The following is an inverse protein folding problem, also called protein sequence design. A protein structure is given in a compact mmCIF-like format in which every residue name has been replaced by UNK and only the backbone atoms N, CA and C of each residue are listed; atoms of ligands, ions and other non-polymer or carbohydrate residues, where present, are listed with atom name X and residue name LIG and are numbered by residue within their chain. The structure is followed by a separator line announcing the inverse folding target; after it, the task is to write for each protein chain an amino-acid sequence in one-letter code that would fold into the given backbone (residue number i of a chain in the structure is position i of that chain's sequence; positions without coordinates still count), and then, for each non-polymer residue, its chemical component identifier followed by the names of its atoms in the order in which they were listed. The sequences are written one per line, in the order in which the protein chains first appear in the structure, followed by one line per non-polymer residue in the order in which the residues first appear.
data_IF_518801216536
#
_entry.id   IF_518801216536
#
_cell.length_a   1.000
_cell.length_b   1.000
_cell.length_c   1.000
_cell.angle_alpha   90.00
_cell.angle_beta   90.00
_cell.angle_gamma   90.00
#
_symmetry.space_group_name_H-M   'P 1'
#
loop_
_entity.id
_entity.type
_entity.pdbx_description
1 polymer ?
#
# COMPACT_ATOMS: atom_id res chain seq x y z
N UNK A 1 76.71 -7.04 -31.23
CA UNK A 1 76.16 -8.61 -32.45
C UNK A 1 75.99 -9.31 -31.02
N UNK A 2 75.25 -10.35 -30.88
CA UNK A 2 74.83 -11.67 -30.62
C UNK A 2 74.59 -11.12 -29.13
N UNK A 3 72.78 -11.35 -28.50
CA UNK A 3 72.27 -12.19 -28.46
C UNK A 3 71.92 -13.23 -27.56
N UNK A 4 70.64 -12.89 -26.86
CA UNK A 4 70.50 -14.59 -26.06
C UNK A 4 70.54 -14.24 -24.82
N UNK A 5 69.17 -14.67 -23.81
CA UNK A 5 67.92 -14.83 -24.39
C UNK A 5 66.69 -14.21 -23.12
N UNK A 6 65.27 -14.46 -23.32
CA UNK A 6 64.28 -14.00 -22.75
C UNK A 6 63.84 -14.54 -21.87
N UNK A 7 63.48 -13.80 -20.16
CA UNK A 7 63.37 -14.35 -19.21
C UNK A 7 62.39 -13.23 -19.13
N UNK A 8 60.81 -13.68 -19.65
CA UNK A 8 59.65 -12.05 -19.17
C UNK A 8 58.93 -12.73 -17.32
N UNK A 9 59.44 -11.67 -16.65
CA UNK A 9 58.97 -11.63 -15.05
C UNK A 9 58.07 -10.45 -15.21
N UNK A 10 56.89 -9.80 -15.19
CA UNK A 10 56.31 -8.97 -14.56
C UNK A 10 56.42 -8.85 -12.97
N UNK A 11 56.67 -7.72 -12.38
CA UNK A 11 56.49 -8.00 -10.62
C UNK A 11 54.78 -7.64 -10.58
N UNK A 12 54.23 -8.09 -9.65
CA UNK A 12 52.96 -7.82 -8.99
C UNK A 12 51.92 -8.71 -9.20
N UNK A 13 51.85 -9.99 -8.58
CA UNK A 13 50.89 -10.54 -8.02
C UNK A 13 50.84 -11.15 -6.54
N UNK A 14 50.50 -10.15 -6.18
CA UNK A 14 50.29 -9.92 -4.58
C UNK A 14 49.03 -10.39 -4.36
N UNK A 15 48.99 -12.11 -3.67
CA UNK A 15 47.62 -12.76 -4.00
C UNK A 15 46.39 -12.41 -3.05
N UNK A 16 45.54 -11.42 -3.49
CA UNK A 16 44.42 -10.69 -3.30
C UNK A 16 43.52 -12.34 -2.36
N UNK A 17 43.62 -12.46 -1.81
CA UNK A 17 43.09 -13.55 -0.40
C UNK A 17 41.13 -13.17 -0.73
N UNK A 18 40.58 -14.49 -1.63
CA UNK A 18 39.13 -14.07 -2.00
C UNK A 18 38.29 -13.58 -0.87
N UNK A 19 37.96 -12.70 -0.11
CA UNK A 19 37.68 -11.96 0.79
C UNK A 19 35.56 -12.60 0.64
N UNK A 20 35.41 -13.82 1.29
CA UNK A 20 34.06 -14.42 1.37
C UNK A 20 32.85 -13.15 2.16
N UNK A 21 33.60 -12.01 2.39
CA UNK A 21 32.46 -11.31 3.60
C UNK A 21 31.49 -10.44 2.39
N UNK A 22 31.13 -10.59 1.63
CA UNK A 22 29.58 -10.18 0.86
C UNK A 22 28.85 -11.47 0.90
N UNK A 23 28.50 -11.95 2.00
CA UNK A 23 27.16 -11.82 2.19
C UNK A 23 26.28 -10.86 2.48
N UNK A 24 25.28 -10.29 0.95
CA UNK A 24 24.13 -9.69 1.06
C UNK A 24 23.58 -9.61 2.57
N UNK A 25 23.28 -8.43 3.21
CA UNK A 25 22.59 -8.62 4.63
C UNK A 25 21.58 -8.60 4.21
N UNK A 26 20.32 -9.49 4.33
CA UNK A 26 18.85 -9.20 4.11
C UNK A 26 18.06 -8.88 4.91
N UNK A 27 18.60 -7.80 6.10
CA UNK A 27 18.39 -7.22 7.30
C UNK A 27 17.41 -6.03 7.49
N UNK A 28 17.88 -5.51 5.69
CA UNK A 28 17.55 -4.45 6.15
C UNK A 28 15.62 -3.98 5.47
N UNK A 29 15.24 -4.47 6.52
CA UNK A 29 13.74 -4.11 6.34
C UNK A 29 13.08 -3.30 7.13
N UNK A 30 13.45 -2.00 6.98
CA UNK A 30 13.51 -0.27 7.86
C UNK A 30 12.47 -0.17 6.71
N UNK A 31 11.40 0.27 7.16
CA UNK A 31 10.33 1.12 6.34
C UNK A 31 9.01 0.65 5.40
N UNK A 32 8.62 -0.79 5.63
CA UNK A 32 7.21 -0.40 5.20
C UNK A 32 6.56 -1.28 5.48
N UNK A 33 5.31 -0.85 6.90
CA UNK A 33 5.24 -2.39 7.84
C UNK A 33 3.51 -1.23 8.27
N UNK A 34 2.72 -1.72 8.22
CA UNK A 34 1.21 -0.93 8.39
C UNK A 34 -0.41 -1.46 8.56
N UNK A 35 -0.47 -2.80 8.18
CA UNK A 35 -1.57 -3.46 7.94
C UNK A 35 -2.45 -4.08 9.20
N UNK A 36 -2.07 -5.14 9.92
CA UNK A 36 -3.34 -6.00 9.97
C UNK A 36 -4.44 -5.75 10.81
N UNK A 37 -4.22 -4.20 11.55
CA UNK A 37 -5.71 -3.58 12.26
C UNK A 37 -5.99 -2.97 11.81
N UNK A 38 -5.47 -1.72 10.69
CA UNK A 38 -6.21 -0.41 9.80
C UNK A 38 -7.14 -1.47 9.11
N UNK A 39 -6.67 -3.12 8.56
CA UNK A 39 -7.43 -3.31 8.11
C UNK A 39 -9.11 -4.44 7.82
N UNK A 40 -9.69 -3.63 8.47
CA UNK A 40 -11.23 -3.75 8.17
C UNK A 40 -11.46 -2.38 7.45
N UNK A 41 -10.71 -1.10 7.65
CA UNK A 41 -11.66 -0.17 7.19
C UNK A 41 -10.50 0.95 6.72
N UNK A 42 -11.12 1.53 5.87
CA UNK A 42 -10.71 2.81 5.08
C UNK A 42 -9.16 1.93 3.80
N UNK A 43 -8.96 3.14 2.96
CA UNK A 43 -7.99 3.15 1.94
C UNK A 43 -6.16 3.09 2.08
N UNK A 44 -6.14 2.95 0.91
CA UNK A 44 -4.56 3.44 0.66
C UNK A 44 -3.41 2.77 -0.75
N UNK A 45 -3.20 3.22 -1.96
CA UNK A 45 -3.77 3.45 -3.14
C UNK A 45 -2.41 3.33 -4.31
N UNK A 46 -2.29 4.34 -5.33
CA UNK A 46 -2.50 4.04 -7.21
C UNK A 46 -1.71 4.77 -8.27
N UNK A 47 -2.11 4.31 -9.52
CA UNK A 47 -2.01 5.10 -11.25
C UNK A 47 -1.74 6.94 -11.84
N UNK A 48 -2.01 6.68 -12.84
CA UNK A 48 -1.45 7.51 -14.08
C UNK A 48 -2.76 7.93 -15.24
N UNK A 49 -2.21 8.93 -16.05
CA UNK A 49 -1.57 10.12 -15.49
C UNK A 49 -2.46 11.61 -16.33
N UNK A 50 -3.47 11.53 -17.13
CA UNK A 50 -3.62 12.34 -17.51
C UNK A 50 -4.78 13.00 -17.21
N UNK A 51 -5.90 11.77 -16.96
CA UNK A 51 -6.98 11.96 -16.71
C UNK A 51 -7.73 11.78 -15.29
N UNK A 52 -6.82 10.98 -14.85
CA UNK A 52 -7.46 10.28 -13.46
C UNK A 52 -6.93 11.34 -12.12
N UNK A 53 -7.43 12.63 -12.11
CA UNK A 53 -7.12 13.58 -11.03
C UNK A 53 -8.45 13.61 -9.98
N UNK A 54 -8.03 14.03 -8.61
CA UNK A 54 -8.78 14.12 -7.91
C UNK A 54 -10.02 15.18 -8.65
N UNK A 55 -11.98 14.99 -8.07
CA UNK A 55 -12.48 16.21 -8.63
C UNK A 55 -12.54 17.51 -7.58
N UNK A 56 -12.47 18.59 -8.38
CA UNK A 56 -12.48 19.87 -7.85
C UNK A 56 -12.11 20.20 -6.13
N UNK A 57 -13.28 19.93 -5.89
CA UNK A 57 -13.99 19.75 -4.35
C UNK A 57 -12.49 19.03 -3.36
N UNK A 58 -12.15 18.48 -3.66
CA UNK A 58 -10.85 17.36 -3.16
C UNK A 58 -9.46 17.61 -3.33
N UNK A 59 -9.20 18.69 -4.50
CA UNK A 59 -8.11 18.77 -5.11
C UNK A 59 -6.90 20.05 -3.91
N UNK A 60 -6.07 19.27 -3.17
CA UNK A 60 -5.12 19.74 -2.77
C UNK A 60 -4.76 20.49 -3.46
N UNK A 61 -4.57 22.66 -2.20
CA UNK A 61 -4.27 23.54 -3.26
C UNK A 61 -2.72 23.90 -3.10
N UNK A 62 -2.38 24.41 -4.31
CA UNK A 62 -1.33 24.66 -4.92
C UNK A 62 -0.10 25.25 -3.83
N UNK A 63 -0.80 26.04 -2.31
CA UNK A 63 0.23 26.28 -1.28
C UNK A 63 0.07 24.71 -0.60
N UNK A 64 -0.86 23.86 -0.42
CA UNK A 64 -0.61 22.46 0.30
C UNK A 64 0.67 21.62 -0.43
N UNK A 65 0.14 21.56 -1.80
CA UNK A 65 1.27 20.63 -2.48
C UNK A 65 2.47 20.97 -2.44
N UNK A 66 2.99 22.29 -2.83
CA UNK A 66 4.14 22.45 -2.23
C UNK A 66 5.07 22.34 -0.90
N UNK A 67 3.97 22.74 0.34
CA UNK A 67 4.55 22.22 1.57
C UNK A 67 4.78 21.37 1.26
N UNK A 68 3.45 19.53 1.10
CA UNK A 68 4.39 18.70 0.99
C UNK A 68 5.13 18.29 0.04
N UNK A 69 5.41 18.63 -1.01
CA UNK A 69 6.80 18.46 -1.65
C UNK A 69 8.25 19.25 -0.84
N UNK A 70 7.87 20.53 -0.29
CA UNK A 70 8.87 20.79 0.92
C UNK A 70 9.41 19.74 2.56
N UNK A 71 8.19 19.04 2.54
CA UNK A 71 8.26 18.40 3.75
C UNK A 71 9.00 16.86 3.32
N UNK A 72 9.29 16.98 1.82
CA UNK A 72 9.85 15.75 1.39
C UNK A 72 11.38 15.83 0.59
N UNK A 73 11.88 17.08 1.03
CA UNK A 73 12.79 17.60 0.45
C UNK A 73 13.03 17.78 -1.22
N UNK A 74 11.51 17.98 -1.74
CA UNK A 74 11.57 18.74 -3.10
C UNK A 74 10.98 19.65 -3.38
N UNK A 75 11.07 19.39 -5.26
CA UNK A 75 9.65 20.01 -5.52
C UNK A 75 9.30 19.70 -6.71
N UNK A 76 8.50 20.58 -7.82
CA UNK A 76 7.73 20.11 -9.28
C UNK A 76 8.62 19.83 -10.12
N UNK A 77 10.11 20.80 -10.46
CA UNK A 77 10.90 20.31 -11.09
C UNK A 77 11.67 19.07 -10.79
N UNK A 78 12.19 19.09 -9.65
CA UNK A 78 12.88 17.70 -9.00
C UNK A 78 12.11 16.78 -9.30
N UNK A 79 10.72 16.98 -8.88
CA UNK A 79 9.85 15.49 -8.94
C UNK A 79 9.72 15.14 -10.36
N UNK A 80 9.41 16.45 -10.95
CA UNK A 80 9.52 15.66 -12.36
C UNK A 80 10.81 15.02 -13.02
N UNK A 81 12.21 15.56 -12.71
CA UNK A 81 13.19 14.58 -13.37
C UNK A 81 13.17 13.33 -12.51
N UNK A 82 13.11 13.04 -11.40
CA UNK A 82 13.18 11.99 -10.56
C UNK A 82 11.74 10.87 -11.24
N UNK A 83 10.88 11.42 -11.64
CA UNK A 83 10.14 10.74 -12.06
C UNK A 83 10.12 9.76 -13.51
N UNK A 84 10.76 11.34 -14.13
CA UNK A 84 11.54 10.33 -15.90
C UNK A 84 12.55 9.45 -15.55
N UNK A 85 13.03 10.01 -14.39
CA UNK A 85 14.52 8.85 -13.85
C UNK A 85 13.92 7.27 -13.50
N UNK A 86 12.84 7.19 -12.50
CA UNK A 86 12.39 5.78 -12.50
C UNK A 86 11.59 5.54 -13.48
N UNK A 87 11.15 6.04 -14.23
CA UNK A 87 10.49 5.92 -15.51
C UNK A 87 11.23 4.86 -16.68
N UNK A 88 12.25 5.48 -16.50
CA UNK A 88 13.80 4.96 -17.68
C UNK A 88 13.96 3.94 -16.87
N UNK A 89 14.03 4.47 -15.50
CA UNK A 89 14.96 2.33 -14.91
C UNK A 89 13.29 1.54 -14.94
N UNK A 90 12.81 1.68 -14.67
CA UNK A 90 11.08 0.42 -15.27
C UNK A 90 11.63 -0.15 -16.45
N UNK A 91 11.33 1.15 -17.79
CA UNK A 91 11.72 0.51 -18.78
C UNK A 91 12.84 -0.35 -19.62
N UNK A 92 14.20 -0.07 -18.28
CA UNK A 92 15.31 -0.77 -18.32
C UNK A 92 14.80 -2.35 -18.11
N UNK A 93 14.05 -2.72 -16.89
CA UNK A 93 14.30 -3.97 -16.55
C UNK A 93 13.24 -5.19 -17.24
N UNK A 94 13.76 -6.25 -17.66
CA UNK A 94 13.57 -7.06 -18.78
C UNK A 94 12.13 -7.98 -18.53
N UNK A 95 12.18 -7.93 -17.13
CA UNK A 95 10.87 -8.68 -16.64
C UNK A 95 9.75 -7.77 -16.28
N UNK A 96 9.84 -6.50 -16.27
CA UNK A 96 8.72 -5.59 -15.85
C UNK A 96 7.91 -4.75 -16.94
N UNK A 97 6.93 -4.60 -16.88
CA UNK A 97 5.69 -3.94 -18.36
C UNK A 97 6.20 -2.51 -18.96
N UNK A 98 6.39 -2.45 -19.85
CA UNK A 98 6.90 -1.03 -20.76
C UNK A 98 5.56 0.01 -19.82
N UNK A 99 6.09 1.27 -19.28
CA UNK A 99 5.21 2.25 -19.47
C UNK A 99 5.63 3.92 -19.92
N UNK A 100 4.35 3.50 -20.73
CA UNK A 100 4.65 4.94 -21.82
C UNK A 100 4.84 6.83 -20.79
N UNK A 101 5.02 7.62 -21.51
CA UNK A 101 4.62 8.99 -20.75
C UNK A 101 3.46 9.10 -20.24
N UNK A 102 2.66 9.00 -20.16
CA UNK A 102 1.47 8.99 -19.87
C UNK A 102 1.26 8.13 -18.35
N UNK A 103 2.86 7.43 -17.65
CA UNK A 103 2.67 6.78 -16.15
C UNK A 103 3.15 7.80 -15.54
N UNK A 104 4.35 9.25 -16.33
CA UNK A 104 4.44 10.35 -14.97
C UNK A 104 4.23 10.35 -14.09
N UNK A 105 3.48 10.94 -13.99
CA UNK A 105 2.02 11.62 -12.85
C UNK A 105 1.86 10.32 -11.97
N UNK A 106 2.03 9.47 -12.46
CA UNK A 106 1.93 7.86 -10.96
C UNK A 106 2.77 7.48 -10.93
N UNK A 107 4.19 8.02 -11.48
CA UNK A 107 5.85 7.52 -11.00
C UNK A 107 5.95 9.10 -9.48
N UNK A 108 5.78 9.92 -9.95
CA UNK A 108 5.59 11.44 -9.22
C UNK A 108 4.82 11.35 -7.98
N UNK A 109 3.54 10.47 -8.31
CA UNK A 109 2.37 10.26 -6.78
C UNK A 109 3.49 8.82 -5.46
N UNK A 110 4.21 7.95 -6.50
CA UNK A 110 4.13 6.80 -5.68
C UNK A 110 6.03 7.74 -5.07
N UNK A 111 6.70 8.45 -5.88
CA UNK A 111 7.96 9.08 -5.33
C UNK A 111 7.39 9.28 -3.89
N UNK A 112 6.33 10.97 -4.12
CA UNK A 112 6.17 11.41 -2.76
C UNK A 112 5.55 10.40 -1.61
N UNK A 113 4.69 8.85 -2.12
CA UNK A 113 4.13 7.82 -0.97
C UNK A 113 5.80 6.98 -0.55
N UNK A 114 6.84 7.29 -1.54
CA UNK A 114 8.12 7.23 -0.53
C UNK A 114 8.46 7.50 -0.33
N UNK A 115 8.34 8.81 0.01
CA UNK A 115 9.14 9.79 0.98
C UNK A 115 9.96 10.66 -0.18
N UNK A 116 9.89 10.40 -1.46
CA UNK A 116 10.87 11.16 -2.54
C UNK A 116 12.10 10.07 -2.51
N UNK A 117 12.07 8.69 -1.91
CA UNK A 117 13.24 7.79 -2.06
C UNK A 117 13.02 7.24 -3.06
N UNK A 118 14.16 7.58 -4.18
CA UNK A 118 14.33 6.27 -5.43
C UNK A 118 14.33 5.15 -5.29
N UNK A 119 14.92 4.57 -4.05
CA UNK A 119 15.16 3.24 -3.87
C UNK A 119 13.81 2.47 -3.50
N UNK A 120 13.13 2.77 -3.05
CA UNK A 120 11.52 2.61 -2.26
C UNK A 120 10.61 2.81 -3.32
N UNK A 121 11.02 3.64 -4.30
CA UNK A 121 10.15 3.93 -5.63
C UNK A 121 10.46 2.25 -6.42
N UNK A 122 12.12 2.38 -6.89
CA UNK A 122 11.73 1.26 -7.59
C UNK A 122 12.08 -0.15 -6.90
N UNK A 123 11.83 -0.66 -5.85
CA UNK A 123 11.35 -1.29 -4.92
C UNK A 123 10.01 -1.72 -4.90
N UNK A 124 9.09 -0.79 -4.60
CA UNK A 124 7.66 -0.48 -4.70
C UNK A 124 7.16 -1.16 -5.66
N UNK A 125 7.46 -0.28 -6.91
CA UNK A 125 7.07 -0.61 -8.20
C UNK A 125 7.51 -1.53 -8.79
N UNK A 126 8.10 -2.32 -8.83
CA UNK A 126 8.47 -3.83 -8.96
C UNK A 126 7.60 -4.51 -8.29
N UNK A 127 7.40 -4.61 -6.89
CA UNK A 127 6.57 -5.50 -5.92
C UNK A 127 5.17 -5.16 -6.59
N UNK A 128 4.84 -3.88 -7.21
CA UNK A 128 3.56 -3.64 -7.56
C UNK A 128 2.78 -4.25 -8.83
N UNK A 129 3.56 -3.93 -9.79
CA UNK A 129 3.60 -5.25 -10.80
C UNK A 129 3.85 -6.79 -10.45
N UNK A 130 5.00 -7.27 -9.43
CA UNK A 130 4.94 -8.80 -9.06
C UNK A 130 3.36 -8.93 -8.88
N UNK A 131 2.99 -8.21 -7.68
CA UNK A 131 1.94 -8.71 -7.36
C UNK A 131 0.53 -8.80 -8.02
N UNK A 132 0.15 -7.97 -8.69
CA UNK A 132 -1.25 -7.96 -9.70
C UNK A 132 -0.77 -9.36 -11.09
N UNK A 133 1.02 -9.67 -11.07
CA UNK A 133 1.18 -11.15 -11.72
C UNK A 133 0.98 -12.11 -10.92
N UNK A 134 1.54 -12.37 -9.84
CA UNK A 134 1.45 -13.79 -8.59
C UNK A 134 0.16 -13.88 -8.50
N UNK A 135 -0.66 -12.69 -7.92
CA UNK A 135 -1.98 -12.77 -7.30
C UNK A 135 -3.10 -12.62 -8.32
N UNK A 136 -3.06 -13.06 -9.48
CA UNK A 136 -3.98 -12.98 -10.18
C UNK A 136 -5.35 -12.97 -10.35
N UNK A 137 -5.82 -14.25 -9.03
CA UNK A 137 -6.99 -14.94 -8.84
C UNK A 137 -7.60 -13.61 -7.83
N UNK A 138 -6.83 -12.69 -7.61
CA UNK A 138 -7.14 -11.72 -6.44
C UNK A 138 -7.40 -10.43 -6.88
N UNK A 139 -6.40 -9.92 -8.14
CA UNK A 139 -6.78 -8.38 -9.02
C UNK A 139 -6.98 -9.23 -10.26
N UNK A 140 -7.24 -10.02 -11.05
CA UNK A 140 -7.52 -10.64 -12.78
C UNK A 140 -8.90 -10.46 -12.69
N UNK A 141 -9.76 -10.78 -12.20
CA UNK A 141 -11.06 -11.32 -11.88
C UNK A 141 -11.99 -10.54 -11.25
N UNK A 142 -11.43 -9.42 -10.87
CA UNK A 142 -12.25 -8.20 -10.36
C UNK A 142 -11.90 -7.35 -11.26
N UNK A 143 -13.22 -6.04 -10.94
CA UNK A 143 -12.63 -4.77 -11.99
C UNK A 143 -13.46 -4.19 -10.72
N UNK A 144 -13.00 -2.69 -10.60
CA UNK A 144 -14.01 -1.43 -9.91
C UNK A 144 -15.37 -0.84 -10.58
N UNK A 145 -16.38 -1.41 -10.43
CA UNK A 145 -17.82 -0.67 -10.97
C UNK A 145 -18.58 -0.36 -10.17
N UNK A 146 -19.63 0.60 -10.56
CA UNK A 146 -20.68 0.90 -9.89
C UNK A 146 -21.69 -0.20 -9.13
N UNK A 147 -21.50 -1.32 -10.01
CA UNK A 147 -22.48 -2.37 -9.76
C UNK A 147 -21.55 -3.06 -7.94
N UNK A 148 -20.09 -3.29 -8.57
CA UNK A 148 -19.37 -3.89 -7.51
C UNK A 148 -19.31 -2.86 -6.56
N UNK A 149 -19.32 -1.46 -6.86
CA UNK A 149 -19.49 -0.81 -5.09
C UNK A 149 -20.73 -0.18 -4.78
N UNK A 150 -21.77 -0.78 -5.32
CA UNK A 150 -22.80 -0.70 -4.51
C UNK A 150 -22.86 -1.96 -3.73
N UNK A 151 -22.99 -2.83 -3.88
CA UNK A 151 -22.59 -4.72 -3.31
C UNK A 151 -21.85 -4.15 -1.94
N UNK A 152 -20.59 -3.77 -2.09
CA UNK A 152 -19.41 -3.26 -1.09
C UNK A 152 -20.00 -2.61 -0.35
N UNK A 153 -21.16 -1.43 -0.60
CA UNK A 153 -21.71 -0.49 0.32
C UNK A 153 -22.60 -0.91 1.22
N UNK A 154 -23.22 -2.13 1.10
CA UNK A 154 -23.71 -3.13 2.16
C UNK A 154 -23.33 -3.45 3.07
N UNK A 155 -22.03 -3.61 3.15
CA UNK A 155 -20.92 -4.29 4.57
C UNK A 155 -20.27 -3.18 5.00
N UNK A 156 -19.88 -2.01 4.38
CA UNK A 156 -18.67 -1.15 4.51
C UNK A 156 -19.60 0.28 3.65
N UNK A 157 -19.15 1.36 4.56
CA UNK A 157 -18.69 3.04 3.75
C UNK A 157 -17.21 3.21 4.27
N UNK A 158 -16.71 3.94 3.03
CA UNK A 158 -15.38 4.77 3.50
C UNK A 158 -15.82 6.43 3.41
N UNK A 159 -15.49 6.97 4.49
CA UNK A 159 -15.45 8.39 3.84
C UNK A 159 -14.13 9.46 4.08
N UNK A 160 -14.04 10.60 2.87
CA UNK A 160 -12.89 11.29 2.99
C UNK A 160 -12.91 12.65 2.84
N UNK A 161 -11.77 12.90 3.87
CA UNK A 161 -12.19 14.34 4.10
C UNK A 161 -11.48 15.02 2.76
N UNK A 162 -12.65 16.48 2.49
CA UNK A 162 -12.19 16.79 1.16
C UNK A 162 -11.27 17.73 1.64
N UNK A 163 -11.10 18.24 2.99
CA UNK A 163 -9.47 19.18 3.04
C UNK A 163 -8.57 18.03 3.68
N UNK A 164 -7.29 18.56 4.01
CA UNK A 164 -6.01 17.61 4.79
C UNK A 164 -6.29 19.07 6.23
N UNK A 165 -5.38 17.70 7.02
CA UNK A 165 -5.43 18.58 8.35
C UNK A 165 -4.15 19.55 8.05
N UNK A 166 -4.44 20.85 9.53
CA UNK A 166 -2.70 21.27 9.37
C UNK A 166 -1.55 20.64 9.34
N UNK A 167 -1.48 19.59 9.17
CA UNK A 167 -0.62 18.29 9.28
C UNK A 167 -0.33 17.48 7.74
N UNK A 168 -1.40 18.49 7.02
CA UNK A 168 -1.36 18.23 5.49
C UNK A 168 -1.94 16.72 5.51
N UNK A 169 -2.46 15.92 6.43
CA UNK A 169 -3.03 15.00 6.43
C UNK A 169 -4.44 14.70 5.55
N UNK A 170 -4.82 13.31 4.92
CA UNK A 170 -5.63 13.06 4.49
C UNK A 170 -6.51 12.36 5.87
N UNK A 171 -7.41 12.89 6.07
CA UNK A 171 -8.45 11.94 7.15
C UNK A 171 -9.47 10.95 6.40
N UNK A 172 -9.27 9.52 6.77
CA UNK A 172 -10.25 8.83 6.35
C UNK A 172 -10.82 8.13 7.22
N UNK A 173 -12.16 8.07 7.05
CA UNK A 173 -13.05 7.46 8.83
C UNK A 173 -13.47 6.77 7.61
N UNK A 174 -13.63 5.47 8.32
CA UNK A 174 -14.87 4.32 8.03
C UNK A 174 -15.36 3.20 8.67
N UNK A 175 -16.62 3.13 8.62
CA UNK A 175 -17.76 1.94 9.10
C UNK A 175 -17.83 1.02 8.68
N UNK A 176 -18.00 -0.04 9.64
CA UNK A 176 -18.64 -1.69 9.47
C UNK A 176 -20.13 -1.47 9.19
N UNK A 177 -20.85 -2.93 8.42
CA UNK A 177 -21.96 -2.35 8.43
C UNK A 177 -22.56 -3.85 9.71
N UNK A 178 -23.74 -3.88 10.02
CA UNK A 178 -23.84 -5.34 10.91
C UNK A 178 -25.06 -5.89 10.00
N UNK A 179 -25.05 -6.01 8.38
CA UNK A 179 -25.96 -7.07 7.46
C UNK A 179 -24.21 -8.20 7.81
N UNK A 180 -24.97 -9.57 7.66
CA UNK A 180 -24.29 -10.52 7.97
C UNK A 180 -23.82 -11.21 6.43
N UNK A 181 -21.97 -11.36 6.28
CA UNK A 181 -21.17 -11.44 5.26
C UNK A 181 -20.98 -12.49 4.96
N UNK A 182 -20.59 -13.29 3.52
CA UNK A 182 -20.20 -14.43 2.97
C UNK A 182 -18.47 -14.16 3.42
N UNK A 183 -18.09 -15.12 3.11
CA UNK A 183 -16.73 -15.31 2.73
C UNK A 183 -16.04 -14.55 1.43
N UNK A 184 -16.57 -14.68 0.30
CA UNK A 184 -16.64 -14.10 -1.05
C UNK A 184 -17.12 -12.46 -0.91
N UNK A 185 -18.35 -12.62 -0.07
CA UNK A 185 -18.48 -10.90 0.22
C UNK A 185 -17.34 -10.24 0.83
N UNK A 186 -16.56 -10.93 1.89
CA UNK A 186 -15.28 -10.28 2.72
C UNK A 186 -14.10 -10.65 1.42
N UNK A 187 -14.26 -11.57 0.79
CA UNK A 187 -13.12 -10.91 -0.48
C UNK A 187 -13.05 -10.15 -0.95
N UNK A 188 -14.81 -10.01 -2.02
CA UNK A 188 -14.92 -9.03 -2.25
C UNK A 188 -14.41 -7.65 -2.08
N UNK A 189 -15.01 -7.30 -0.42
CA UNK A 189 -14.75 -6.43 0.36
C UNK A 189 -12.89 -5.92 0.06
N UNK A 190 -12.24 -6.95 0.43
CA UNK A 190 -10.88 -7.04 0.09
C UNK A 190 -10.40 -6.41 -1.02
N UNK A 191 -10.76 -7.44 -2.28
CA UNK A 191 -10.75 -6.95 -3.33
C UNK A 191 -10.82 -5.44 -3.76
N UNK A 192 -12.09 -4.97 -3.50
CA UNK A 192 -12.40 -3.73 -3.24
C UNK A 192 -11.29 -2.90 -3.06
N UNK A 193 -11.51 -2.94 -1.51
CA UNK A 193 -10.31 -2.22 -0.70
C UNK A 193 -9.01 -1.71 -1.50
N UNK A 194 -8.53 -3.24 -2.28
CA UNK A 194 -7.18 -2.94 -2.71
C UNK A 194 -7.68 -2.03 -4.05
N UNK A 195 -8.81 -1.63 -4.75
CA UNK A 195 -8.91 -0.84 -5.91
C UNK A 195 -9.26 -0.10 -5.51
N UNK A 196 -10.09 0.62 -4.04
CA UNK A 196 -10.35 1.92 -3.82
C UNK A 196 -9.65 3.01 -3.13
N UNK A 197 -8.07 1.27 -2.60
CA UNK A 197 -6.74 1.80 -2.68
C UNK A 197 -6.49 2.29 -4.20
N UNK A 198 -6.40 1.54 -4.87
CA UNK A 198 -6.15 1.93 -6.19
C UNK A 198 -6.93 2.78 -7.32
N UNK A 199 -7.57 3.25 -6.29
CA UNK A 199 -7.64 5.32 -6.74
C UNK A 199 -7.59 6.57 -6.09
N UNK A 200 -7.05 6.34 -4.83
CA UNK A 200 -6.73 7.42 -3.95
C UNK A 200 -5.80 8.50 -4.73
N UNK A 201 -4.40 7.99 -4.19
CA UNK A 201 -3.21 8.50 -4.60
C UNK A 201 -2.59 8.79 -6.02
N UNK A 202 -3.78 8.06 -7.02
CA UNK A 202 -3.92 8.67 -8.49
C UNK A 202 -4.04 10.26 -8.39
N UNK A 203 -4.78 10.71 -7.69
CA UNK A 203 -5.29 11.63 -7.60
C UNK A 203 -4.80 12.81 -6.16
N UNK A 204 -4.44 12.35 -5.30
CA UNK A 204 -3.92 12.75 -4.30
C UNK A 204 -2.75 12.81 -3.83
N UNK A 205 -2.37 14.27 -2.83
CA UNK A 205 -0.82 14.35 -2.67
C UNK A 205 -1.18 15.17 -1.22
N UNK A 206 -1.07 14.38 -0.52
CA UNK A 206 -1.30 14.65 1.12
C UNK A 206 0.49 14.30 1.72
N UNK A 207 0.74 14.71 3.31
CA UNK A 207 1.69 14.15 4.22
C UNK A 207 1.84 12.99 4.67
N UNK A 208 0.38 12.12 4.15
CA UNK A 208 0.16 10.76 5.02
C UNK A 208 -1.02 11.04 5.15
N UNK A 209 -1.36 9.76 6.03
CA UNK A 209 -3.38 9.57 6.21
C UNK A 209 -3.61 9.13 7.94
N UNK A 210 -4.23 10.04 8.22
CA UNK A 210 -4.79 9.58 9.61
C UNK A 210 -6.18 8.62 9.08
N UNK A 211 -6.13 7.72 9.73
CA UNK A 211 -6.87 6.40 9.92
C UNK A 211 -8.32 6.46 11.17
N UNK A 212 -9.08 6.53 10.52
CA UNK A 212 -10.29 6.41 11.97
C UNK A 212 -10.88 4.94 11.49
N UNK A 213 -11.45 3.83 12.38
CA UNK A 213 -11.95 3.08 12.41
C UNK A 213 -13.03 3.01 13.29
N UNK A 214 -14.52 2.90 12.85
CA UNK A 214 -15.82 2.78 13.58
C UNK A 214 -15.90 1.18 13.65
N UNK A 215 -16.10 0.54 15.17
CA UNK A 215 -16.12 -0.68 15.28
C UNK A 215 -18.02 -0.68 15.99
N UNK A 216 -18.56 0.04 15.69
CA UNK A 216 -20.00 0.21 16.85
C UNK A 216 -20.85 -1.04 16.23
N UNK A 217 -20.52 -1.35 15.09
CA UNK A 217 -21.22 -2.36 14.16
C UNK A 217 -20.71 -4.10 14.15
N UNK A 218 -19.55 -4.02 14.68
CA UNK A 218 -18.59 -5.21 14.67
C UNK A 218 -19.14 -6.13 15.19
N UNK A 219 -19.45 -7.29 14.88
CA UNK A 219 -20.24 -8.34 14.98
C UNK A 219 -18.93 -9.63 15.57
N UNK A 220 -19.88 -10.68 16.37
CA UNK A 220 -18.83 -12.13 16.21
C UNK A 220 -18.62 -12.98 14.47
N UNK A 221 -19.48 -12.34 14.04
CA UNK A 221 -19.40 -12.71 12.68
C UNK A 221 -18.16 -12.28 11.80
N UNK A 222 -18.04 -11.34 11.91
CA UNK A 222 -16.32 -10.68 11.51
C UNK A 222 -15.61 -10.88 12.02
N UNK A 223 -15.78 -12.01 13.44
CA UNK A 223 -14.60 -12.83 13.61
C UNK A 223 -14.71 -13.92 13.11
N UNK A 224 -15.45 -14.79 13.09
CA UNK A 224 -15.55 -16.00 12.61
C UNK A 224 -15.33 -15.17 10.95
N UNK A 225 -15.25 -14.33 9.98
CA UNK A 225 -14.87 -14.23 8.85
C UNK A 225 -13.27 -13.92 8.39
N UNK A 226 -12.67 -13.23 9.60
CA UNK A 226 -11.31 -13.63 9.89
C UNK A 226 -10.63 -14.66 9.90
N UNK A 227 -11.22 -15.60 10.68
CA UNK A 227 -10.58 -17.11 10.67
C UNK A 227 -11.18 -18.01 9.30
N UNK A 228 -11.83 -17.70 9.20
CA UNK A 228 -12.21 -18.30 7.59
C UNK A 228 -11.86 -17.53 6.58
N UNK A 229 -11.89 -16.34 6.50
CA UNK A 229 -10.89 -16.03 4.89
C UNK A 229 -9.48 -16.00 5.54
N UNK A 230 -8.88 -16.12 6.58
CA UNK A 230 -7.69 -16.39 6.48
C UNK A 230 -6.75 -16.02 5.68
N UNK A 231 -6.63 -17.02 4.71
CA UNK A 231 -6.01 -16.92 3.67
C UNK A 231 -6.48 -15.87 2.41
N UNK A 232 -7.61 -15.62 2.26
CA UNK A 232 -7.75 -14.06 1.82
C UNK A 232 -6.89 -13.12 2.10
N UNK A 233 -7.34 -12.99 3.27
CA UNK A 233 -7.00 -11.88 4.46
C UNK A 233 -5.41 -12.05 4.09
N UNK A 234 -4.34 -13.25 4.26
CA UNK A 234 -2.90 -12.81 4.55
C UNK A 234 -2.40 -12.97 2.58
N UNK A 235 -3.52 -12.97 1.72
CA UNK A 235 -3.25 -12.30 0.48
C UNK A 235 -3.55 -10.72 0.28
N UNK A 236 -4.19 -10.25 0.91
CA UNK A 236 -4.74 -9.01 1.06
C UNK A 236 -3.55 -8.44 1.42
N UNK A 237 -2.92 -8.86 2.47
CA UNK A 237 -1.95 -8.56 3.34
C UNK A 237 -0.71 -8.54 3.01
N UNK A 238 -0.47 -9.36 1.54
CA UNK A 238 1.01 -9.75 1.15
C UNK A 238 1.11 -8.72 0.00
N UNK A 239 -0.09 -8.72 -0.86
CA UNK A 239 -0.40 -7.51 -1.90
C UNK A 239 -0.12 -5.93 -1.29
N UNK A 240 -1.24 -6.04 -0.15
CA UNK A 240 -0.76 -4.23 0.32
C UNK A 240 0.22 -3.81 1.17
N UNK A 241 1.08 -5.05 1.57
CA UNK A 241 2.49 -4.22 2.09
C UNK A 241 3.74 -4.44 1.11
N UNK A 242 3.57 -5.25 -0.26
CA UNK A 242 4.44 -5.42 -1.18
C UNK A 242 4.59 -3.90 -2.30
N UNK A 243 3.08 -3.96 -2.57
CA UNK A 243 3.19 -3.57 -3.90
C UNK A 243 2.50 -1.40 -3.55
N UNK A 244 1.98 -1.19 -2.39
CA UNK A 244 0.84 0.24 -1.83
C UNK A 244 1.61 0.33 -0.68
N UNK A 245 2.33 1.55 -1.39
CA UNK A 245 3.24 3.07 -0.32
C UNK A 245 2.37 3.31 0.40
N UNK A 246 1.84 2.89 1.08
CA UNK A 246 0.47 3.80 2.02
C UNK A 246 1.61 4.57 2.93
N UNK A 247 1.47 6.04 3.02
CA UNK A 247 1.87 6.60 4.11
C UNK A 247 0.84 7.11 5.42
N UNK A 248 0.69 5.34 5.94
CA UNK A 248 -0.62 5.54 7.19
C UNK A 248 0.72 6.48 8.32
N UNK A 249 0.32 7.76 8.97
CA UNK A 249 0.66 8.44 10.40
C UNK A 249 -0.01 7.76 11.27
N UNK A 250 -1.18 7.45 11.66
CA UNK A 250 -1.96 7.26 12.99
C UNK A 250 -2.89 6.39 12.25
N UNK A 251 -3.73 5.46 13.37
CA UNK A 251 -4.96 4.55 13.29
C UNK A 251 -5.39 4.67 14.52
N UNK A 252 -6.36 5.58 14.60
CA UNK A 252 -7.39 5.39 15.15
C UNK A 252 -8.65 4.81 15.63
N UNK A 253 -8.73 4.06 16.74
CA UNK A 253 -10.08 2.58 16.49
C UNK A 253 -10.81 3.87 17.57
N UNK A 254 -12.39 3.58 17.47
CA UNK A 254 -13.65 3.57 18.58
C UNK A 254 -14.68 3.01 18.55
N UNK A 255 -15.51 2.75 19.41
CA UNK A 255 -16.12 1.98 19.39
C UNK A 255 -16.37 0.80 19.55
N UNK A 256 -15.37 0.37 20.28
CA UNK A 256 -14.20 -0.99 20.16
C UNK A 256 -14.84 -2.26 20.86
N UNK A 257 -16.65 -3.22 20.26
CA UNK A 257 -16.56 -4.06 21.32
C UNK A 257 -15.60 -5.14 21.44
N UNK A 258 -15.70 -6.30 22.42
CA UNK A 258 -15.19 -7.58 23.03
C UNK A 258 -14.88 -8.35 21.71
N UNK A 259 -15.84 -8.33 21.03
CA UNK A 259 -15.71 -8.98 19.58
C UNK A 259 -14.15 -8.67 18.90
N UNK A 260 -14.35 -6.80 18.84
CA UNK A 260 -13.40 -6.94 18.18
C UNK A 260 -11.87 -6.56 18.88
N UNK A 261 -11.97 -6.78 20.13
CA UNK A 261 -10.99 -6.99 20.91
C UNK A 261 -10.40 -7.80 20.95
N UNK A 262 -11.15 -9.00 20.98
CA UNK A 262 -10.56 -10.37 21.04
C UNK A 262 -9.95 -10.85 19.83
N UNK A 263 -10.71 -10.12 18.36
CA UNK A 263 -9.79 -10.38 17.12
C UNK A 263 -9.11 -9.07 16.96
N UNK A 264 -8.78 -8.22 17.16
CA UNK A 264 -7.16 -7.64 17.85
C UNK A 264 -6.47 -8.31 18.20
N UNK A 265 -6.24 -8.68 19.54
CA UNK A 265 -5.30 -9.63 19.97
C UNK A 265 -5.20 -10.86 19.20
N UNK A 266 -5.74 -11.54 18.82
CA UNK A 266 -5.33 -12.68 17.48
C UNK A 266 -4.49 -12.25 16.63
N UNK A 267 -4.93 -10.95 15.92
CA UNK A 267 -4.30 -10.20 14.54
C UNK A 267 -2.83 -9.42 15.12
N UNK A 268 -2.52 -9.14 16.38
CA UNK A 268 -1.47 -8.15 16.98
C UNK A 268 -0.35 -8.73 16.56
N UNK A 269 -0.19 -10.42 16.83
CA UNK A 269 1.23 -10.95 16.31
C UNK A 269 1.54 -10.89 14.98
N UNK A 270 0.83 -10.32 14.08
CA UNK A 270 1.60 -10.54 12.09
C UNK A 270 1.91 -8.84 12.38
N UNK A 271 1.66 -7.62 13.25
CA UNK A 271 1.95 -6.23 12.94
C UNK A 271 3.40 -6.51 13.55
N UNK A 272 4.30 -5.93 12.81
CA UNK A 272 5.23 -5.10 12.88
C UNK A 272 5.39 -4.10 14.00
N UNK A 273 6.09 -4.10 14.99
CA UNK A 273 6.21 -2.56 16.31
C UNK A 273 5.82 -1.53 15.34
N UNK A 274 6.57 -1.02 14.50
CA UNK A 274 6.17 0.81 14.25
C UNK A 274 4.62 1.46 13.68
N UNK A 275 3.60 -0.28 13.20
CA UNK A 275 2.26 -0.13 13.36
C UNK A 275 2.06 -0.30 14.74
N UNK A 276 2.08 -0.98 15.73
CA UNK A 276 1.64 -1.16 16.88
C UNK A 276 1.45 0.35 17.39
N UNK A 277 2.61 1.05 17.55
CA UNK A 277 3.31 2.29 18.06
C UNK A 277 2.27 3.09 17.38
N UNK A 278 1.35 3.23 16.53
CA UNK A 278 0.80 4.30 15.32
C UNK A 278 -0.69 3.50 15.61
N UNK A 279 -1.23 3.15 16.35
CA UNK A 279 -2.44 2.42 16.82
C UNK A 279 -3.03 2.69 18.06
N UNK A 280 -4.17 3.39 18.25
CA UNK A 280 -4.89 4.23 19.58
C UNK A 280 -6.22 3.65 19.56
N UNK A 281 -6.48 2.86 20.59
CA UNK A 281 -7.92 2.57 21.17
C UNK A 281 -8.47 3.41 21.95
N UNK A 282 -9.25 4.46 21.54
CA UNK A 282 -10.22 5.21 22.22
C UNK A 282 -11.18 4.77 22.70
N UNK A 283 -11.21 5.44 24.49
CA UNK A 283 -12.61 5.01 24.99
C UNK A 283 -14.39 5.68 24.72
N UNK A 284 -13.69 7.14 24.30
CA UNK A 284 -14.90 8.04 23.60
C UNK A 284 -14.37 8.52 22.66
N UNK A 285 -15.51 9.46 22.20
CA UNK A 285 -15.23 10.38 21.09
C UNK A 285 -14.55 11.57 21.61
N UNK A 286 -14.44 11.93 22.93
CA UNK A 286 -13.28 13.46 23.13
C UNK A 286 -11.80 12.92 23.12
N UNK A 287 -11.77 11.38 23.40
CA UNK A 287 -10.49 11.01 23.03
C UNK A 287 -9.92 10.87 21.43
N UNK A 288 -10.89 10.52 20.85
CA UNK A 288 -10.60 11.18 19.16
C UNK A 288 -10.11 12.25 18.90
N UNK A 289 -11.08 13.00 19.09
CA UNK A 289 -11.00 14.60 19.08
C UNK A 289 -10.29 15.46 19.40
N UNK A 290 -9.16 14.49 20.27
CA UNK A 290 -7.87 15.26 20.77
C UNK A 290 -7.05 15.23 19.35
N UNK A 291 -6.91 14.02 19.08
CA UNK A 291 -6.01 13.61 17.64
C UNK A 291 -6.78 14.59 16.35
N UNK A 292 -7.94 13.92 16.00
CA UNK A 292 -8.45 14.22 14.57
C UNK A 292 -10.04 15.25 15.01
N UNK A 293 -10.32 16.84 14.54
CA UNK A 293 -10.71 17.18 15.09
C UNK A 293 -11.85 17.16 14.50
N UNK A 294 -13.25 17.01 15.17
CA UNK A 294 -14.58 17.24 14.39
C UNK A 294 -14.58 17.96 13.07
N UNK A 295 -14.54 18.77 12.69
CA UNK A 295 -14.28 19.09 11.53
C UNK A 295 -13.92 18.58 10.25
N UNK A 296 -13.25 17.52 10.42
CA UNK A 296 -12.49 16.57 9.87
C UNK A 296 -13.37 14.93 9.80
N UNK A 297 -13.98 14.66 10.51
CA UNK A 297 -15.13 13.92 10.85
C UNK A 297 -16.19 13.71 10.02
N UNK A 298 -17.03 12.72 9.73
CA UNK A 298 -18.43 12.31 9.71
C UNK A 298 -19.15 12.51 10.73
N UNK A 299 -20.74 13.15 10.31
CA UNK A 299 -21.51 13.10 11.42
C UNK A 299 -21.92 11.75 12.43
N UNK A 300 -21.08 10.63 11.19
CA UNK A 300 -21.73 9.53 12.13
C UNK A 300 -21.08 9.23 13.68
N UNK A 301 -19.49 9.92 13.47
CA UNK A 301 -18.65 9.91 14.38
C UNK A 301 -19.07 11.41 15.02
N UNK A 302 -20.06 12.27 14.91
CA UNK A 302 -20.47 13.80 15.62
C UNK A 302 -20.04 15.05 15.35
N UNK A 303 -18.75 14.82 13.61
CA UNK A 303 -18.22 15.43 13.18
C UNK A 303 -18.97 16.39 12.00
N UNK A 304 -18.32 17.41 11.41
CA UNK A 304 -19.36 18.35 10.36
C UNK A 304 -19.33 17.81 9.10
N UNK A 305 -18.23 16.96 8.65
CA UNK A 305 -18.73 15.93 7.42
C UNK A 305 -20.18 15.58 7.01
N UNK A 306 -19.92 14.98 5.79
CA UNK A 306 -21.70 14.27 5.63
C UNK A 306 -21.51 12.72 6.02
N UNK A 307 -22.35 11.94 6.41
CA UNK A 307 -21.74 10.24 6.64
C UNK A 307 -20.87 9.77 5.63
N UNK A 308 -20.43 8.49 6.02
CA UNK A 308 -19.42 7.95 5.59
C UNK A 308 -20.37 7.13 4.11
N UNK A 309 -21.70 7.33 4.37
CA UNK A 309 -21.73 6.37 3.15
C UNK A 309 -22.59 7.97 2.31
N UNK A 310 -22.48 8.96 2.71
CA UNK A 310 -23.07 9.85 1.43
C UNK A 310 -21.65 10.25 1.06
N UNK A 311 -20.26 10.59 1.75
CA UNK A 311 -19.25 10.78 1.65
C UNK A 311 -18.33 9.65 0.58
N UNK A 312 -19.01 8.47 0.47
CA UNK A 312 -18.63 7.43 -0.01
C UNK A 312 -19.62 7.15 -1.53
N UNK A 313 -20.72 7.75 -1.62
CA UNK A 313 -21.58 8.20 -2.85
C UNK A 313 -21.70 8.92 -3.10
N UNK A 314 -20.90 10.05 -2.78
CA UNK A 314 -20.42 11.12 -3.89
C UNK A 314 -18.84 10.64 -4.40
N UNK A 315 -18.22 9.69 -4.31
CA UNK A 315 -17.43 9.66 -4.49
C UNK A 315 -17.26 8.68 -5.36
N UNK A 316 -18.27 7.43 -5.16
CA UNK A 316 -18.25 6.43 -6.28
C UNK A 316 -18.37 6.48 -7.56
N UNK A 317 -19.04 7.65 -8.41
CA UNK A 317 -18.57 8.16 -9.60
C UNK A 317 -16.86 7.92 -10.00
N UNK A 318 -16.17 8.91 -9.56
CA UNK A 318 -14.69 8.66 -9.43
C UNK A 318 -14.18 7.49 -9.39
N UNK A 319 -14.51 6.80 -8.25
CA UNK A 319 -13.79 5.08 -8.39
C UNK A 319 -14.24 4.65 -9.96
N UNK A 320 -15.87 4.19 -10.23
CA UNK A 320 -15.92 3.34 -11.45
C UNK A 320 -15.72 4.67 -12.71
N UNK A 321 -14.40 5.30 -12.30
CA UNK A 321 -13.96 6.14 -13.75
C UNK A 321 -12.63 5.48 -14.08
N UNK A 322 -12.36 4.68 -13.44
CA UNK A 322 -11.23 3.71 -12.92
C UNK A 322 -11.14 2.08 -13.66
N UNK A 323 -12.49 1.99 -14.30
CA UNK A 323 -12.88 0.53 -14.79
C UNK A 323 -12.42 0.35 -16.13
N UNK A 324 -11.82 1.41 -16.51
CA UNK A 324 -11.19 1.01 -17.83
C UNK A 324 -9.45 0.97 -17.91
N UNK A 325 -9.17 2.22 -16.62
CA UNK A 325 -7.41 1.44 -16.17
C UNK A 325 -7.59 -0.03 -15.67
N UNK A 326 -8.09 -0.12 -14.78
CA UNK A 326 -8.08 -1.61 -14.44
C UNK A 326 -8.01 -2.61 -15.25
N UNK A 327 -8.78 -2.56 -16.09
CA UNK A 327 -8.67 -3.21 -17.62
C UNK A 327 -7.76 -3.37 -18.51
N UNK A 328 -6.93 -1.97 -18.30
CA UNK A 328 -5.81 -1.78 -19.11
C UNK A 328 -4.78 -2.52 -18.13
N UNK A 329 -4.45 -2.61 -16.80
CA UNK A 329 -3.28 -3.02 -15.63
C UNK A 329 -3.24 -4.12 -15.51
N UNK A 330 -4.84 -4.80 -15.48
CA UNK A 330 -4.39 -6.50 -16.05
C UNK A 330 -3.95 -6.77 -16.70
N UNK A 331 -3.89 -6.96 -18.19
CA UNK A 331 -3.00 -7.14 -18.81
C UNK A 331 -1.54 -7.22 -18.82
N UNK A 332 -1.22 -5.66 -18.12
CA UNK A 332 0.18 -5.78 -17.88
C UNK A 332 0.93 -6.76 -16.55
N UNK A 333 1.81 -7.25 -17.11
CA UNK A 333 2.05 -8.68 -16.64
C UNK A 333 4.08 -8.30 -16.52
N UNK A 334 4.52 -9.41 -15.52
CA UNK A 334 5.93 -9.56 -14.89
C UNK A 334 6.44 -10.74 -15.77
N UNK A 335 6.93 -10.91 -16.40
CA UNK A 335 8.12 -12.09 -17.22
C UNK A 335 9.02 -12.30 -15.83
N UNK A 336 8.65 -12.98 -15.17
CA UNK A 336 9.81 -13.80 -13.97
C UNK A 336 11.01 -14.61 -14.60
N UNK A 337 11.00 -14.92 -15.88
CA UNK A 337 11.73 -15.53 -16.59
C UNK A 337 13.20 -14.86 -16.99
N UNK A 338 12.71 -13.94 -17.04
CA UNK A 338 14.10 -12.49 -17.30
C UNK A 338 14.41 -11.98 -16.24
N UNK A 339 13.11 -11.65 -15.22
CA UNK A 339 14.08 -10.79 -13.81
C UNK A 339 15.76 -11.37 -13.36
N UNK A 340 16.21 -10.15 -12.87
CA UNK A 340 17.93 -10.54 -12.82
C UNK A 340 17.84 -10.96 -11.55
N UNK A 341 18.30 -11.61 -11.30
CA UNK A 341 18.90 -12.79 -9.85
C UNK A 341 17.63 -13.44 -9.65
N UNK A 342 16.92 -14.53 -10.94
CA UNK A 342 16.13 -15.33 -10.67
C UNK A 342 14.56 -14.64 -10.11
N UNK A 343 13.59 -15.55 -10.03
CA UNK A 343 12.02 -15.41 -10.05
C UNK A 343 11.13 -14.57 -8.37
N UNK A 344 10.67 -13.99 -8.42
CA UNK A 344 10.18 -13.45 -7.21
C UNK A 344 9.59 -14.36 -6.76
N UNK A 345 10.09 -14.52 -5.16
CA UNK A 345 9.30 -15.24 -3.64
C UNK A 345 8.25 -15.22 -3.76
N UNK A 346 7.37 -13.80 -4.26
CA UNK A 346 6.12 -13.46 -4.38
C UNK A 346 5.02 -14.52 -5.45
N UNK A 347 5.98 -15.62 -6.02
CA UNK A 347 4.89 -16.76 -6.54
C UNK A 347 4.68 -18.06 -5.94
N UNK A 348 5.81 -17.97 -4.89
CA UNK A 348 5.68 -19.03 -4.06
C UNK A 348 4.34 -19.03 -2.97
N UNK A 349 3.79 -19.92 -2.57
CA UNK A 349 2.72 -19.41 -1.85
C UNK A 349 3.07 -19.01 -0.68
N UNK A 350 1.80 -18.21 -0.27
CA UNK A 350 2.09 -16.99 0.90
C UNK A 350 2.17 -17.50 1.99
N UNK A 351 3.34 -17.74 2.63
CA UNK A 351 3.90 -18.30 3.74
C UNK A 351 4.33 -17.07 4.66
N UNK A 352 3.29 -16.18 5.10
CA UNK A 352 3.91 -15.57 5.91
C UNK A 352 4.50 -15.83 7.36
N UNK A 353 5.85 -15.79 7.57
CA UNK A 353 6.35 -15.33 8.45
C UNK A 353 6.81 -16.54 9.65
N UNK A 354 6.94 -17.22 9.46
CA UNK A 354 7.17 -18.64 10.35
C UNK A 354 8.44 -19.42 9.81
N UNK A 355 9.42 -18.64 9.46
CA UNK A 355 10.49 -19.35 9.78
C UNK A 355 11.27 -18.89 10.66
N UNK A 356 10.79 -19.72 11.85
CA UNK A 356 11.35 -20.62 13.29
C UNK A 356 12.51 -21.34 13.05
N UNK A 357 13.65 -20.80 13.56
CA UNK A 357 14.89 -21.64 13.21
C UNK A 357 14.33 -22.99 13.88
N UNK A 358 14.32 -23.67 13.01
CA UNK A 358 14.50 -25.25 12.35
C UNK A 358 15.94 -25.46 12.30
N UNK A 359 16.80 -25.37 13.11
CA UNK A 359 17.38 -26.02 12.67
C UNK A 359 17.74 -27.80 12.36
N UNK A 360 17.42 -28.48 10.96
CA UNK A 360 17.36 -30.19 11.15
C UNK A 360 18.82 -30.67 12.34
N UNK A 361 17.91 -31.41 12.84
CA UNK A 361 19.12 -32.35 13.35
C UNK A 361 19.44 -33.16 12.16
N UNK A 362 20.60 -33.23 12.60
CA UNK A 362 21.13 -34.68 11.62
C UNK A 362 20.85 -35.73 12.36
N UNK A 363 20.41 -36.97 12.15
CA UNK A 363 20.39 -38.39 13.40
C UNK A 363 21.77 -38.38 12.28
N UNK A 364 22.56 -39.26 13.16
CA UNK A 364 23.49 -40.02 13.10
C UNK A 364 23.28 -41.28 13.23
#
# INVERSE_FOLDING_TARGET
MVAGEISTSYPSSAGAALDQSRAIDTRIWCEQDALFLAFVLTMVAPPSSEGLQMPAGWRVSANQRNKVLADLGTDEERLDIDARSIRAWVNMQPHLPFLPESEITWIKHYLLCCKNSMEKTKQGLDQYYTARTAHYDFFGRYNINEEELIKYGKFMSIGISKELTPGLRRVLVARNRSEEQTEEDFSRMCRLNLLKADALIRMDVNAGYEVVLDQSDFTPGNVRLLILGLNVLKTFLACVLGSVPARVNHVHIINSPSSFRTAFSLLQPLLKEKLKNRVTLHEDLKSLYSHVPPQYLPKDLGGDLPSCEEMEAEFRPVLSSFASHYAVQRTLKVDESKRPGGPSKMHADAQFGCEGSFRRMALD
#
